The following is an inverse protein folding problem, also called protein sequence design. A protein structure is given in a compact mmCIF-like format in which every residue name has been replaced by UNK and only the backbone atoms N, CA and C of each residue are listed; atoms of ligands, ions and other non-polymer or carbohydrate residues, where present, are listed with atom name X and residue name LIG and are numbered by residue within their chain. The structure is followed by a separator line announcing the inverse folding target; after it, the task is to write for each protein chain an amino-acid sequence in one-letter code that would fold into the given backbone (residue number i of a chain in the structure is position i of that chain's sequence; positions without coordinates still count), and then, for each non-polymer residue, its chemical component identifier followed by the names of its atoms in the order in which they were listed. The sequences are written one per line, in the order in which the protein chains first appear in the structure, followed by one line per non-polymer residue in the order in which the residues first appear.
data_IF_429796837690
#
_entry.id   IF_429796837690
#
_cell.length_a   1.000
_cell.length_b   1.000
_cell.length_c   1.000
_cell.angle_alpha   90.00
_cell.angle_beta   90.00
_cell.angle_gamma   90.00
#
_symmetry.space_group_name_H-M   'P 1'
#
loop_
_entity.id
_entity.type
_entity.pdbx_description
1 polymer ?
#
# COMPACT_ATOMS: atom_id res chain seq x y z
N UNK A 1 -9.70 17.91 81.72
CA UNK A 1 -10.28 18.87 80.77
C UNK A 1 -8.84 20.06 80.19
N UNK A 2 -8.30 19.39 79.01
CA UNK A 2 -6.92 20.58 78.72
C UNK A 2 -7.81 21.18 77.38
N UNK A 3 -7.22 22.38 77.86
CA UNK A 3 -8.12 23.19 76.89
C UNK A 3 -7.40 23.01 75.18
N UNK A 4 -7.67 23.25 74.44
CA UNK A 4 -7.66 22.79 72.68
C UNK A 4 -6.90 24.11 72.22
N UNK A 5 -5.30 24.40 72.24
CA UNK A 5 -4.53 25.12 71.64
C UNK A 5 -5.31 25.97 70.13
N UNK A 6 -5.81 27.12 70.10
CA UNK A 6 -6.91 27.41 68.96
C UNK A 6 -5.74 27.78 67.65
N UNK A 7 -4.17 27.60 67.99
CA UNK A 7 -3.78 27.43 66.84
C UNK A 7 -3.07 26.32 65.84
N UNK A 8 -3.90 24.92 65.90
CA UNK A 8 -3.61 23.70 65.31
C UNK A 8 -4.90 23.81 64.15
N UNK A 9 -6.01 24.21 64.59
CA UNK A 9 -7.18 24.80 63.50
C UNK A 9 -6.79 24.82 62.18
N UNK A 10 -5.70 25.46 61.37
CA UNK A 10 -5.32 25.78 59.98
C UNK A 10 -5.05 24.99 59.53
N UNK A 11 -3.76 24.10 60.04
CA UNK A 11 -2.76 23.02 59.84
C UNK A 11 -3.99 21.61 59.61
N UNK A 12 -4.87 21.39 60.28
CA UNK A 12 -5.85 20.00 60.01
C UNK A 12 -6.59 20.67 58.69
N UNK A 13 -6.77 21.92 58.38
CA UNK A 13 -7.84 22.06 57.27
C UNK A 13 -6.92 22.25 56.02
N UNK A 14 -5.73 22.89 56.15
CA UNK A 14 -4.27 22.57 55.09
C UNK A 14 -4.09 21.21 54.49
N UNK A 15 -4.07 20.42 55.35
CA UNK A 15 -3.77 19.04 55.06
C UNK A 15 -4.56 17.63 54.17
N UNK A 16 -6.21 17.88 55.02
CA UNK A 16 -7.46 17.98 54.18
C UNK A 16 -7.55 18.86 52.90
N UNK A 17 -7.49 20.14 52.53
CA UNK A 17 -7.00 20.48 51.31
C UNK A 17 -6.22 20.11 50.06
N UNK A 18 -5.06 19.24 50.70
CA UNK A 18 -3.51 19.23 50.51
C UNK A 18 -3.57 17.61 49.65
N UNK A 19 -4.75 16.98 50.31
CA UNK A 19 -5.07 15.72 50.39
C UNK A 19 -6.02 15.60 49.07
N UNK A 20 -7.49 16.20 48.96
CA UNK A 20 -8.24 16.69 48.52
C UNK A 20 -7.67 16.92 46.93
N UNK A 21 -7.12 18.08 46.88
CA UNK A 21 -6.05 18.26 46.00
C UNK A 21 -4.73 17.03 45.21
N UNK A 22 -4.39 16.26 45.76
CA UNK A 22 -3.69 15.21 45.02
C UNK A 22 -4.69 14.23 44.65
N UNK A 23 -5.78 14.19 45.71
CA UNK A 23 -6.82 12.91 45.02
C UNK A 23 -7.51 13.82 43.80
N UNK A 24 -7.88 14.50 43.71
CA UNK A 24 -8.31 15.52 42.14
C UNK A 24 -7.56 15.16 40.95
N UNK A 25 -6.03 15.54 41.33
CA UNK A 25 -5.01 15.42 40.61
C UNK A 25 -4.83 13.81 39.74
N UNK A 26 -5.22 13.05 40.88
CA UNK A 26 -4.87 11.53 40.85
C UNK A 26 -5.81 11.13 39.62
N UNK A 27 -7.02 11.53 39.84
CA UNK A 27 -8.30 11.37 39.53
C UNK A 27 -8.40 11.86 38.22
N UNK A 28 -7.82 13.18 37.99
CA UNK A 28 -8.03 13.71 36.48
C UNK A 28 -7.37 13.19 35.41
N UNK A 29 -6.15 12.54 36.01
CA UNK A 29 -5.06 12.02 35.37
C UNK A 29 -5.42 10.68 34.86
N UNK A 30 -5.91 10.06 35.45
CA UNK A 30 -6.85 8.20 35.12
C UNK A 30 -7.96 8.67 34.65
N UNK A 31 -8.40 9.57 34.56
CA UNK A 31 -9.90 9.85 33.65
C UNK A 31 -9.22 10.76 32.27
N UNK A 32 -8.20 11.31 32.35
CA UNK A 32 -7.48 11.56 31.15
C UNK A 32 -6.93 9.82 30.50
N UNK A 33 -6.22 9.16 30.72
CA UNK A 33 -5.49 7.79 30.51
C UNK A 33 -6.35 7.03 30.17
N UNK A 34 -7.75 6.95 30.62
CA UNK A 34 -9.55 5.97 29.80
C UNK A 34 -9.72 6.97 29.15
N UNK A 35 -10.13 8.05 29.08
CA UNK A 35 -10.44 8.52 27.24
C UNK A 35 -9.45 8.48 26.44
N UNK A 36 -7.90 8.13 27.04
CA UNK A 36 -7.04 7.85 25.64
C UNK A 36 -7.29 6.83 25.30
N UNK A 37 -7.33 6.01 26.37
CA UNK A 37 -7.45 4.04 25.84
C UNK A 37 -8.85 4.00 24.94
N UNK A 38 -9.82 4.51 25.75
CA UNK A 38 -10.92 4.13 24.95
C UNK A 38 -10.93 4.89 23.55
N UNK A 39 -10.36 5.77 23.44
CA UNK A 39 -10.35 7.01 21.70
C UNK A 39 -9.44 5.57 20.77
N UNK A 40 -8.36 4.77 21.69
CA UNK A 40 -7.28 4.48 20.67
C UNK A 40 -8.20 2.93 20.45
N UNK A 41 -8.83 2.17 21.71
CA UNK A 41 -9.96 1.10 21.40
C UNK A 41 -10.80 1.30 20.19
N UNK A 42 -11.69 2.54 20.19
CA UNK A 42 -12.49 2.89 19.05
C UNK A 42 -11.54 3.25 17.75
N UNK A 43 -10.52 3.29 17.62
CA UNK A 43 -9.86 3.99 16.32
C UNK A 43 -9.38 2.47 15.83
N UNK A 44 -9.06 1.57 17.00
CA UNK A 44 -8.83 0.03 16.54
C UNK A 44 -9.53 -0.54 16.20
N UNK A 45 -10.96 -0.68 16.33
CA UNK A 45 -12.25 -0.97 16.19
C UNK A 45 -12.71 -0.53 14.58
N UNK A 46 -12.91 0.68 14.49
CA UNK A 46 -13.11 1.36 13.26
C UNK A 46 -12.50 0.91 12.09
N UNK A 47 -10.87 0.99 12.35
CA UNK A 47 -9.82 0.20 11.44
C UNK A 47 -10.05 -0.95 10.76
N UNK A 48 -10.35 -2.24 11.91
CA UNK A 48 -10.35 -3.53 11.75
C UNK A 48 -11.77 -3.46 10.61
N UNK A 49 -13.00 -2.99 11.47
CA UNK A 49 -14.03 -3.00 10.31
C UNK A 49 -14.09 -2.61 9.09
N UNK A 50 -13.34 -1.57 8.81
CA UNK A 50 -13.03 -1.09 7.34
C UNK A 50 -12.18 -2.10 6.73
N UNK A 51 -11.05 -2.43 7.34
CA UNK A 51 -10.10 -3.64 6.99
C UNK A 51 -11.24 -4.59 6.16
N UNK A 52 -11.71 -5.10 7.58
CA UNK A 52 -13.17 -6.06 7.11
C UNK A 52 -14.25 -6.01 5.83
N UNK A 53 -14.75 -4.83 6.19
CA UNK A 53 -15.61 -4.41 4.75
C UNK A 53 -14.57 -4.19 3.51
N UNK A 54 -13.56 -3.75 3.06
CA UNK A 54 -12.52 -3.99 2.18
C UNK A 54 -12.65 -5.24 1.60
N UNK A 55 -12.14 -6.57 2.26
CA UNK A 55 -11.70 -7.71 2.26
C UNK A 55 -13.42 -8.18 1.29
N UNK A 56 -14.33 -7.96 1.98
CA UNK A 56 -15.43 -8.36 2.21
C UNK A 56 -16.22 -8.03 0.72
N UNK A 57 -15.81 -6.38 0.42
CA UNK A 57 -15.89 -5.75 -0.81
C UNK A 57 -15.28 -6.28 -2.17
N UNK A 58 -14.10 -7.04 -1.87
CA UNK A 58 -13.24 -7.44 -2.81
C UNK A 58 -13.80 -9.06 -3.29
N UNK A 59 -14.23 -9.69 -2.11
CA UNK A 59 -14.66 -10.73 -2.46
C UNK A 59 -15.89 -11.17 -3.26
N UNK A 60 -16.83 -9.95 -2.71
CA UNK A 60 -17.83 -9.70 -3.58
C UNK A 60 -18.26 -9.25 -4.88
N UNK A 61 -17.06 -8.61 -5.30
CA UNK A 61 -16.76 -8.20 -6.52
C UNK A 61 -15.89 -8.86 -7.04
N UNK A 62 -15.25 -10.31 -7.09
CA UNK A 62 -14.54 -11.25 -7.55
C UNK A 62 -15.37 -11.98 -7.96
N UNK A 63 -16.44 -12.47 -7.08
CA UNK A 63 -17.74 -13.35 -7.46
C UNK A 63 -18.44 -13.13 -8.20
N UNK A 64 -18.85 -11.70 -8.13
CA UNK A 64 -19.56 -11.12 -9.72
C UNK A 64 -18.78 -11.21 -10.83
N UNK A 65 -17.65 -10.20 -10.76
CA UNK A 65 -17.15 -10.36 -11.86
C UNK A 65 -16.88 -11.99 -12.71
N UNK A 66 -16.49 -13.25 -11.34
CA UNK A 66 -16.62 -14.43 -12.28
C UNK A 66 -17.44 -14.68 -13.06
N UNK A 67 -18.94 -14.30 -11.89
CA UNK A 67 -20.33 -14.57 -12.77
C UNK A 67 -20.47 -14.12 -14.00
N UNK A 68 -19.45 -12.92 -14.38
CA UNK A 68 -20.05 -12.26 -15.63
C UNK A 68 -19.03 -12.72 -16.73
N UNK A 69 -17.64 -12.74 -16.77
CA UNK A 69 -17.08 -13.81 -17.12
C UNK A 69 -17.16 -15.25 -17.79
N UNK A 70 -18.01 -15.93 -16.45
CA UNK A 70 -18.38 -17.51 -16.48
C UNK A 70 -19.75 -17.37 -18.07
N UNK A 71 -20.03 -16.08 -18.21
CA UNK A 71 -21.56 -15.86 -18.60
C UNK A 71 -21.35 -15.62 -20.57
N UNK A 72 -19.88 -15.30 -20.55
CA UNK A 72 -18.98 -14.80 -21.63
C UNK A 72 -18.26 -15.06 -22.39
N UNK A 73 -18.03 -15.83 -23.31
CA UNK A 73 -17.00 -16.62 -24.22
C UNK A 73 -16.05 -15.23 -24.34
N UNK A 74 -16.32 -13.93 -24.85
CA UNK A 74 -15.55 -13.15 -25.26
C UNK A 74 -14.79 -12.43 -24.46
N UNK A 75 -14.74 -12.85 -23.00
CA UNK A 75 -13.71 -12.94 -21.97
C UNK A 75 -13.22 -10.83 -21.24
N UNK A 76 -13.65 -10.16 -22.91
CA UNK A 76 -12.61 -9.37 -22.72
C UNK A 76 -13.65 -7.78 -23.19
N UNK A 77 -14.48 -7.71 -23.04
CA UNK A 77 -15.18 -6.65 -22.96
C UNK A 77 -16.50 -5.87 -22.46
N UNK A 78 -16.09 -4.91 -21.45
CA UNK A 78 -16.63 -4.32 -20.37
C UNK A 78 -18.10 -4.11 -21.20
N UNK A 79 -18.92 -4.56 -21.46
CA UNK A 79 -20.21 -4.63 -21.77
C UNK A 79 -20.98 -3.73 -21.19
N UNK A 80 -20.84 -3.18 -19.81
CA UNK A 80 -21.79 -2.75 -18.77
C UNK A 80 -21.43 -1.31 -18.21
N UNK A 81 -20.03 -0.97 -18.58
CA UNK A 81 -19.26 0.05 -18.80
C UNK A 81 -18.89 0.29 -17.06
N UNK A 82 -18.42 -1.22 -16.72
CA UNK A 82 -18.61 -1.15 -14.85
C UNK A 82 -16.85 -0.76 -14.79
N UNK A 83 -16.25 -0.39 -15.78
CA UNK A 83 -14.46 -0.88 -15.77
C UNK A 83 -14.13 1.22 -15.34
N UNK A 84 -13.34 1.12 -14.57
CA UNK A 84 -13.21 2.68 -14.61
C UNK A 84 -14.25 3.67 -13.81
N UNK A 85 -14.65 2.87 -13.38
CA UNK A 85 -15.78 3.89 -12.75
C UNK A 85 -16.03 3.83 -11.00
N UNK A 86 -16.57 4.25 -10.31
CA UNK A 86 -16.61 4.22 -8.74
C UNK A 86 -18.15 3.96 -9.15
N UNK A 87 -18.50 2.57 -7.85
CA UNK A 87 -19.84 2.76 -8.04
C UNK A 87 -19.88 2.42 -6.15
N UNK A 88 -20.92 2.59 -5.82
CA UNK A 88 -21.57 1.87 -4.22
C UNK A 88 -21.70 0.76 -4.27
N UNK A 89 -21.36 0.01 -3.29
CA UNK A 89 -21.51 -1.57 -2.87
C UNK A 89 -22.25 -1.17 -1.38
N UNK A 90 -23.27 -1.72 -0.95
CA UNK A 90 -23.91 -1.43 -0.11
C UNK A 90 -23.97 -2.95 0.78
N UNK A 91 -23.14 -2.68 2.14
CA UNK A 91 -22.82 -3.54 2.89
C UNK A 91 -23.73 -3.17 4.25
N UNK A 92 -23.85 -4.67 4.83
CA UNK A 92 -24.63 -4.46 5.97
C UNK A 92 -24.65 -3.38 7.06
N UNK A 93 -23.53 -2.72 7.34
CA UNK A 93 -23.57 -1.52 7.73
C UNK A 93 -22.79 -0.44 7.29
N UNK A 94 -22.54 0.06 6.29
CA UNK A 94 -22.17 0.68 5.53
C UNK A 94 -22.30 0.79 4.30
N UNK A 95 -21.14 1.82 3.54
CA UNK A 95 -21.19 1.38 2.02
C UNK A 95 -19.91 1.37 1.53
N UNK A 96 -19.22 0.84 0.59
CA UNK A 96 -17.65 0.51 0.16
C UNK A 96 -18.16 1.45 -1.50
N UNK A 97 -17.08 2.00 -1.57
CA UNK A 97 -16.60 2.76 -2.89
C UNK A 97 -15.92 1.73 -3.67
N UNK A 98 -16.24 1.32 -4.64
CA UNK A 98 -15.53 0.33 -5.32
C UNK A 98 -15.35 0.55 -6.61
N UNK A 99 -14.16 0.71 -7.34
CA UNK A 99 -13.79 0.82 -8.80
C UNK A 99 -12.95 -0.21 -9.25
N UNK A 100 -13.52 -0.70 -10.39
CA UNK A 100 -12.64 -1.90 -10.94
C UNK A 100 -11.80 -1.61 -12.21
N UNK A 101 -11.04 -2.19 -12.44
CA UNK A 101 -9.84 -1.42 -12.91
C UNK A 101 -9.56 -2.58 -14.21
N UNK A 102 -9.22 -2.57 -15.40
CA UNK A 102 -8.30 -3.70 -16.12
C UNK A 102 -7.20 -3.86 -16.18
N UNK A 103 -6.42 -4.61 -15.22
CA UNK A 103 -4.56 -4.65 -15.16
C UNK A 103 -4.21 -5.36 -16.64
N UNK A 104 -5.31 -6.45 -17.70
CA UNK A 104 -4.82 -6.31 -18.58
C UNK A 104 -4.38 -5.46 -20.07
N UNK A 105 -5.04 -4.11 -19.97
CA UNK A 105 -5.11 -3.04 -20.71
C UNK A 105 -3.72 -2.06 -21.21
N UNK A 106 -2.93 -2.77 -19.70
CA UNK A 106 -1.51 -1.66 -19.49
C UNK A 106 -0.48 -2.99 -20.41
N UNK A 107 0.73 -2.18 -20.67
CA UNK A 107 1.75 -3.42 -21.12
C UNK A 107 2.59 -3.75 -20.00
N UNK A 108 2.28 -5.22 -20.16
CA UNK A 108 2.84 -5.49 -19.21
C UNK A 108 4.43 -5.91 -18.90
N UNK A 109 5.56 -5.45 -18.02
CA UNK A 109 6.38 -5.12 -17.80
C UNK A 109 7.33 -6.17 -18.00
N UNK A 110 6.77 -7.41 -17.31
CA UNK A 110 7.22 -8.94 -16.81
C UNK A 110 7.20 -9.30 -18.66
N UNK A 111 6.78 -8.97 -19.64
CA UNK A 111 7.14 -9.19 -20.88
C UNK A 111 8.16 -8.96 -21.28
N UNK A 112 9.06 -8.25 -20.40
CA UNK A 112 10.37 -7.98 -21.24
C UNK A 112 11.42 -8.82 -21.79
N UNK A 113 11.12 -9.78 -20.68
CA UNK A 113 11.64 -11.47 -20.18
C UNK A 113 10.95 -12.43 -21.13
N UNK A 114 11.69 -13.80 -21.42
CA UNK A 114 10.90 -15.06 -21.40
C UNK A 114 11.73 -15.88 -20.93
N UNK A 115 11.06 -17.03 -19.84
CA UNK A 115 12.27 -17.87 -19.30
C UNK A 115 12.12 -19.22 -20.28
N UNK A 116 13.72 -18.94 -20.69
CA UNK A 116 14.30 -20.39 -20.84
C UNK A 116 13.91 -21.78 -20.41
N UNK A 117 14.69 -22.89 -21.13
CA UNK A 117 14.78 -23.86 -20.60
C UNK A 117 14.88 -24.63 -19.60
N UNK A 118 15.84 -23.36 -18.93
CA UNK A 118 16.44 -23.75 -17.36
C UNK A 118 15.93 -22.99 -16.82
N UNK A 119 14.35 -22.32 -17.03
CA UNK A 119 13.94 -21.45 -16.42
C UNK A 119 14.41 -19.80 -15.92
N UNK A 120 15.35 -19.70 -16.01
CA UNK A 120 16.65 -18.29 -16.51
C UNK A 120 15.34 -17.18 -17.40
N UNK A 121 15.11 -16.25 -16.57
CA UNK A 121 14.73 -14.89 -17.55
C UNK A 121 16.05 -14.41 -18.26
N UNK A 122 15.46 -14.25 -19.96
CA UNK A 122 16.01 -13.72 -20.83
C UNK A 122 15.73 -12.77 -21.79
N UNK A 123 16.14 -11.98 -21.79
CA UNK A 123 15.68 -10.58 -22.37
C UNK A 123 14.95 -11.31 -23.76
N UNK A 124 13.57 -10.39 -23.63
CA UNK A 124 12.74 -10.67 -25.88
C UNK A 124 12.98 -9.75 -25.92
N UNK A 125 13.64 -9.91 -27.05
CA UNK A 125 14.26 -8.44 -27.91
C UNK A 125 12.65 -7.93 -28.82
N UNK A 126 11.64 -9.38 -29.01
CA UNK A 126 10.34 -8.45 -29.32
C UNK A 126 9.06 -7.16 -28.27
N UNK A 127 9.54 -7.88 -26.95
CA UNK A 127 8.95 -7.16 -26.03
C UNK A 127 9.68 -5.81 -25.79
N UNK A 128 11.29 -5.82 -25.69
CA UNK A 128 11.68 -4.44 -25.77
C UNK A 128 11.49 -3.52 -26.67
N UNK A 129 11.52 -3.94 -28.35
CA UNK A 129 10.46 -3.28 -29.05
C UNK A 129 9.64 -2.73 -29.43
N UNK A 130 8.42 -3.20 -28.57
CA UNK A 130 7.02 -3.21 -28.27
C UNK A 130 7.05 -1.83 -26.98
N UNK A 131 7.90 -2.01 -26.17
CA UNK A 131 8.10 -1.18 -24.64
C UNK A 131 8.53 0.42 -25.37
N UNK A 132 9.89 0.25 -26.46
CA UNK A 132 10.05 1.62 -26.97
C UNK A 132 8.75 2.00 -27.93
N UNK A 133 8.39 1.14 -28.96
CA UNK A 133 7.12 1.77 -29.59
C UNK A 133 6.40 2.49 -28.78
N UNK A 134 5.91 1.53 -27.68
CA UNK A 134 4.99 2.62 -26.78
C UNK A 134 5.51 4.23 -26.05
N UNK A 135 6.74 3.75 -26.02
CA UNK A 135 7.52 5.11 -25.12
C UNK A 135 7.89 6.04 -26.22
N UNK A 136 7.83 6.10 -27.43
CA UNK A 136 7.37 6.54 -28.71
C UNK A 136 6.54 7.53 -28.95
N UNK A 137 5.51 6.89 -28.84
CA UNK A 137 3.86 7.03 -28.89
C UNK A 137 4.08 8.36 -27.74
N UNK A 138 4.02 8.08 -26.47
CA UNK A 138 4.04 9.22 -25.26
C UNK A 138 5.32 9.88 -25.60
N UNK A 139 5.51 9.67 -26.35
CA UNK A 139 6.78 11.16 -27.12
C UNK A 139 8.06 11.64 -26.35
N UNK A 140 8.59 9.88 -25.49
CA UNK A 140 9.28 10.29 -24.60
C UNK A 140 10.70 9.94 -25.88
N UNK A 141 12.06 10.86 -25.93
CA UNK A 141 13.16 11.06 -26.66
C UNK A 141 13.49 9.25 -26.75
N UNK A 142 14.12 9.08 -27.98
CA UNK A 142 14.54 7.67 -28.25
C UNK A 142 16.09 7.06 -27.13
N UNK A 143 16.69 8.23 -27.21
CA UNK A 143 17.68 8.13 -26.31
C UNK A 143 17.40 7.39 -24.36
N UNK A 144 16.20 8.17 -23.88
CA UNK A 144 15.89 8.33 -22.88
C UNK A 144 15.23 6.83 -22.49
N UNK A 145 14.08 6.21 -23.72
CA UNK A 145 13.36 5.30 -23.94
C UNK A 145 14.32 4.25 -24.11
N UNK A 146 15.64 4.29 -24.63
CA UNK A 146 17.12 3.06 -25.00
C UNK A 146 17.42 2.92 -23.44
N UNK A 147 17.64 3.95 -22.69
CA UNK A 147 18.07 4.15 -21.13
C UNK A 147 16.99 3.14 -20.39
N UNK A 148 15.71 3.37 -20.94
CA UNK A 148 14.55 3.39 -20.01
C UNK A 148 14.52 1.60 -20.02
N UNK A 149 14.20 1.19 -21.20
CA UNK A 149 13.68 0.15 -21.53
C UNK A 149 15.02 -1.09 -21.10
N UNK A 150 16.21 -0.43 -21.29
CA UNK A 150 17.57 -1.71 -21.04
C UNK A 150 17.71 -1.68 -19.63
N UNK A 151 17.47 -0.85 -18.64
CA UNK A 151 17.47 -1.09 -17.42
C UNK A 151 16.27 -1.83 -16.90
N UNK A 152 15.28 -1.63 -17.57
CA UNK A 152 13.96 -2.19 -16.92
C UNK A 152 14.40 -4.06 -17.34
N UNK A 153 14.98 -4.01 -18.14
CA UNK A 153 15.33 -5.40 -18.94
C UNK A 153 16.23 -5.89 -17.93
N UNK A 154 17.38 -5.65 -17.87
CA UNK A 154 18.48 -5.84 -16.72
C UNK A 154 18.30 -6.22 -15.30
N UNK A 155 17.17 -5.22 -14.46
CA UNK A 155 16.06 -5.33 -13.57
C UNK A 155 15.35 -7.03 -13.54
N UNK A 156 15.12 -6.98 -14.60
CA UNK A 156 14.25 -8.67 -14.47
C UNK A 156 14.86 -9.56 -14.92
N UNK A 157 15.60 -9.52 -16.05
CA UNK A 157 16.63 -10.64 -16.62
C UNK A 157 17.75 -11.63 -15.27
N UNK A 158 18.04 -12.80 -15.41
CA UNK A 158 18.77 -13.28 -14.41
C UNK A 158 20.46 -13.54 -14.68
N UNK A 159 20.75 -12.83 -15.74
CA UNK A 159 22.35 -12.60 -15.82
C UNK A 159 23.21 -11.36 -15.40
N UNK A 160 24.01 -10.83 -15.42
CA UNK A 160 24.40 -9.99 -14.70
C UNK A 160 25.33 -8.98 -15.49
N UNK A 161 25.01 -9.28 -16.69
CA UNK A 161 25.45 -8.32 -17.90
C UNK A 161 24.66 -7.47 -18.60
N UNK A 162 24.95 -5.86 -18.30
CA UNK A 162 24.53 -5.08 -18.65
C UNK A 162 24.45 -4.91 -20.10
N UNK A 163 22.94 -4.14 -20.52
CA UNK A 163 22.36 -3.86 -21.89
C UNK A 163 23.56 -2.45 -22.53
N UNK A 164 23.52 -2.57 -23.53
CA UNK A 164 24.15 -0.95 -23.92
C UNK A 164 24.30 0.25 -23.37
N UNK A 165 22.71 0.61 -23.18
CA UNK A 165 22.28 1.39 -22.02
C UNK A 165 21.53 1.36 -20.81
N UNK A 166 21.83 0.01 -20.36
CA UNK A 166 21.45 -0.55 -19.47
C UNK A 166 22.06 -0.64 -18.08
N UNK A 167 21.48 -1.53 -16.53
CA UNK A 167 22.02 -0.98 -15.33
C UNK A 167 22.24 -2.64 -15.05
N UNK A 168 22.87 -3.26 -14.19
CA UNK A 168 23.41 -4.41 -13.36
C UNK A 168 23.26 -3.87 -12.61
N UNK A 169 23.52 -4.54 -11.20
CA UNK A 169 24.43 -5.32 -9.56
C UNK A 169 25.40 -4.02 -9.51
N UNK A 170 26.33 -3.66 -10.27
CA UNK A 170 27.30 -2.43 -9.93
C UNK A 170 27.30 -1.23 -10.19
N UNK A 171 26.05 -0.76 -10.73
CA UNK A 171 25.73 0.44 -11.21
C UNK A 171 24.42 0.61 -9.84
N UNK A 172 23.63 -0.20 -9.43
CA UNK A 172 22.77 0.00 -8.25
C UNK A 172 23.94 0.01 -6.62
N UNK A 173 24.93 -0.78 -6.74
CA UNK A 173 25.60 -0.70 -5.45
C UNK A 173 26.25 0.67 -5.80
N UNK A 174 26.25 0.76 -6.59
CA UNK A 174 26.69 2.44 -6.67
C UNK A 174 26.28 3.50 -6.14
N UNK A 175 25.45 3.35 -5.77
CA UNK A 175 24.06 4.76 -5.18
C UNK A 175 23.98 5.01 -3.92
N UNK A 176 23.89 5.84 -3.36
CA UNK A 176 23.83 6.55 -1.63
C UNK A 176 23.26 5.31 -0.54
N UNK A 177 22.06 4.32 -1.35
CA UNK A 177 21.96 2.74 -0.71
C UNK A 177 21.61 2.32 -1.74
N UNK A 178 22.75 1.55 -1.55
CA UNK A 178 23.46 0.34 -2.10
C UNK A 178 22.18 -0.79 -2.19
N UNK A 179 22.10 -1.12 -3.75
CA UNK A 179 20.92 -2.67 -3.91
C UNK A 179 21.70 -3.07 -4.89
N UNK A 180 21.26 -4.36 -5.42
CA UNK A 180 21.38 -5.31 -6.34
C UNK A 180 20.07 -5.16 -7.26
N UNK A 181 20.26 -5.34 -8.50
CA UNK A 181 19.05 -5.90 -9.62
C UNK A 181 17.86 -7.14 -9.04
N UNK A 182 17.09 -7.21 -9.15
CA UNK A 182 16.00 -8.48 -8.04
C UNK A 182 16.19 -9.73 -9.08
N UNK A 183 16.55 -9.41 -10.64
CA UNK A 183 16.92 -11.03 -10.76
C UNK A 183 15.98 -11.42 -11.24
N UNK A 184 14.62 -11.36 -11.12
CA UNK A 184 13.37 -11.61 -10.81
C UNK A 184 12.48 -10.90 -11.75
N UNK A 185 11.02 -11.66 -12.12
CA UNK A 185 10.02 -10.75 -12.43
C UNK A 185 9.20 -9.32 -11.45
N UNK A 186 8.80 -8.38 -11.93
CA UNK A 186 8.55 -7.63 -11.01
C UNK A 186 7.11 -7.97 -10.29
N UNK A 187 7.42 -7.73 -8.92
CA UNK A 187 6.00 -7.85 -8.30
C UNK A 187 5.01 -6.53 -8.34
N UNK A 188 5.68 -5.74 -7.96
CA UNK A 188 5.21 -4.05 -7.96
C UNK A 188 5.63 -3.30 -9.33
N UNK A 189 5.02 -2.19 -9.25
CA UNK A 189 5.04 -1.51 -10.24
C UNK A 189 6.03 -0.47 -9.55
N UNK A 190 5.86 -0.13 -8.36
CA UNK A 190 7.06 0.79 -7.62
C UNK A 190 8.57 0.30 -7.88
N UNK A 191 8.33 -1.13 -8.26
CA UNK A 191 10.20 -1.13 -7.95
C UNK A 191 10.66 -0.58 -9.37
N UNK A 192 10.03 0.19 -10.56
CA UNK A 192 10.82 0.68 -11.28
C UNK A 192 11.03 2.40 -11.26
N UNK A 193 11.03 2.42 -10.06
CA UNK A 193 10.69 4.39 -9.70
C UNK A 193 12.43 4.76 -10.51
#
# INVERSE_FOLDING_TARGET
MNPHDPKERGAALLSVLLLVAVMAVIAAVMLDRLNLATRLAGNGQAMTQARLYATSAETLAMARIKAMVDQSQERTVDRTGLLGREFPMPLLRGTVMARVDDAGNCFNLNSLVEADAQANNRLRLVGLSQLRALMRSLAIPEGEAATISDSIADWIDTDNVPAPNGAEDDSYQGRPVPYRTAGRLIGDVSEIR
#
